data_IF_595649475017
#
_entry.id   IF_595649475017
#
_cell.length_a   1.000
_cell.length_b   1.000
_cell.length_c   1.000
_cell.angle_alpha   90.00
_cell.angle_beta   90.00
_cell.angle_gamma   90.00
#
_symmetry.space_group_name_H-M   'P 1'
#
loop_
_entity.id
_entity.type
_entity.pdbx_description
1 polymer ?
#
# COMPACT_ATOMS: atom_id res chain seq x y z
N UNK A 1 1.91 8.26 -17.31
CA UNK A 1 2.11 8.59 -15.73
C UNK A 1 1.29 9.69 -14.83
N UNK A 2 0.63 8.26 -13.88
CA UNK A 2 0.14 9.86 -13.06
C UNK A 2 1.00 10.51 -11.17
N UNK A 3 0.78 11.27 -11.05
CA UNK A 3 1.92 11.81 -9.92
C UNK A 3 1.07 12.94 -8.77
N UNK A 4 0.63 12.45 -7.50
CA UNK A 4 0.30 13.41 -6.68
C UNK A 4 1.73 13.58 -5.31
N UNK A 5 1.08 15.06 -4.87
CA UNK A 5 1.84 15.05 -3.62
C UNK A 5 1.05 15.88 -2.83
N UNK A 6 1.80 15.74 -1.49
CA UNK A 6 0.89 16.28 0.09
C UNK A 6 1.34 16.04 1.19
N UNK A 7 0.26 16.19 2.13
CA UNK A 7 0.77 15.72 3.72
C UNK A 7 -0.20 14.76 3.63
N UNK A 8 0.31 14.09 4.99
CA UNK A 8 -0.80 13.36 5.85
C UNK A 8 -0.58 13.18 7.16
N UNK A 9 -1.86 12.77 8.09
CA UNK A 9 -1.66 13.17 9.61
C UNK A 9 -1.26 11.63 10.38
N UNK A 10 -1.35 10.83 9.25
CA UNK A 10 -1.01 9.52 9.88
C UNK A 10 -1.06 8.62 8.87
N UNK A 11 -0.15 6.89 9.35
CA UNK A 11 -0.36 6.07 8.40
C UNK A 11 -1.88 5.72 7.76
N UNK A 12 -2.55 6.33 8.54
CA UNK A 12 -4.61 6.24 8.26
C UNK A 12 -5.05 6.46 6.91
N UNK A 13 -4.48 7.90 7.30
CA UNK A 13 -4.83 9.21 6.20
C UNK A 13 -4.11 9.10 5.06
N UNK A 14 -2.65 8.33 5.15
CA UNK A 14 -2.17 8.58 4.00
C UNK A 14 -2.50 7.02 3.09
N UNK A 15 -3.04 5.80 3.67
CA UNK A 15 -3.89 5.11 2.89
C UNK A 15 -4.87 5.17 2.10
N UNK A 16 -5.56 6.42 3.18
CA UNK A 16 -6.45 6.95 2.66
C UNK A 16 -6.57 7.38 1.38
N UNK A 17 -5.66 8.85 1.31
CA UNK A 17 -5.21 9.04 0.29
C UNK A 17 -4.47 8.47 -1.35
N UNK A 18 -4.13 7.57 -0.81
CA UNK A 18 -3.34 6.30 -2.01
C UNK A 18 -4.22 6.06 -2.62
N UNK A 19 -5.58 5.23 -1.57
CA UNK A 19 -6.79 4.57 -2.36
C UNK A 19 -7.31 5.69 -3.40
N UNK A 20 -7.70 6.87 -2.77
CA UNK A 20 -8.39 7.58 -3.90
C UNK A 20 -7.50 8.18 -5.00
N UNK A 21 -6.40 8.08 -4.79
CA UNK A 21 -5.62 8.38 -5.76
C UNK A 21 -5.16 7.06 -7.11
N UNK A 22 -5.35 5.95 -5.96
CA UNK A 22 -5.13 4.61 -6.74
C UNK A 22 -6.50 4.09 -7.72
N UNK A 23 -7.99 4.59 -7.36
CA UNK A 23 -9.17 4.86 -8.14
C UNK A 23 -9.06 5.07 -8.83
N UNK A 24 -8.82 6.82 -8.47
CA UNK A 24 -8.77 7.63 -9.80
C UNK A 24 -7.69 7.16 -11.15
N UNK A 25 -6.93 6.16 -10.74
CA UNK A 25 -6.04 6.23 -12.41
C UNK A 25 -6.48 4.40 -12.30
N UNK A 26 -7.36 3.81 -12.24
CA UNK A 26 -7.77 2.45 -13.03
C UNK A 26 -8.00 1.12 -11.75
N UNK A 27 -7.29 1.51 -10.78
CA UNK A 27 -7.09 0.40 -9.19
C UNK A 27 -9.10 0.74 -8.69
N UNK A 28 -9.35 -0.77 -8.76
CA UNK A 28 -10.21 -1.19 -7.76
C UNK A 28 -10.06 -1.57 -6.54
N UNK A 29 -10.65 -1.07 -5.66
CA UNK A 29 -10.70 -1.22 -4.16
C UNK A 29 -11.59 -2.40 -3.52
N UNK A 30 -10.96 -3.71 -3.22
CA UNK A 30 -11.60 -5.13 -3.58
C UNK A 30 -12.01 -4.47 -2.20
N UNK A 31 -10.91 -4.49 -0.93
CA UNK A 31 -11.44 -4.10 0.41
C UNK A 31 -11.23 -3.06 0.44
N UNK A 32 -12.38 -1.88 0.59
CA UNK A 32 -11.70 -0.60 0.88
C UNK A 32 -11.54 -0.14 2.21
N UNK A 33 -10.65 0.91 2.38
CA UNK A 33 -10.67 1.79 3.79
C UNK A 33 -11.69 2.40 3.81
N UNK A 34 -12.09 2.19 5.02
CA UNK A 34 -13.07 2.95 5.91
C UNK A 34 -13.03 3.69 6.67
N UNK A 35 -13.36 5.57 5.97
CA UNK A 35 -13.30 6.36 6.83
C UNK A 35 -11.91 7.13 6.07
N UNK A 36 -11.41 8.14 6.52
CA UNK A 36 -10.70 9.32 5.90
C UNK A 36 -9.23 9.17 7.09
N UNK A 37 -9.44 8.06 8.11
CA UNK A 37 -7.97 8.07 8.90
C UNK A 37 -8.40 7.00 9.95
N UNK A 38 -8.28 5.87 9.65
CA UNK A 38 -8.96 4.87 9.64
C UNK A 38 -7.73 4.67 11.06
N UNK A 39 -8.04 4.26 12.35
CA UNK A 39 -7.02 3.80 13.64
C UNK A 39 -6.50 2.43 13.12
N UNK A 40 -5.18 2.08 13.39
CA UNK A 40 -4.70 1.12 12.95
C UNK A 40 -4.83 -0.09 14.41
N UNK A 41 -4.90 -1.49 13.97
CA UNK A 41 -4.68 -1.87 12.69
C UNK A 41 -6.28 -2.00 11.93
N UNK A 42 -5.66 -1.85 10.91
CA UNK A 42 -6.66 -1.61 9.80
C UNK A 42 -5.97 -3.15 8.37
N UNK A 43 -6.89 -3.89 7.92
CA UNK A 43 -6.93 -3.75 6.20
C UNK A 43 -7.81 -3.32 5.09
N UNK A 44 -6.79 -3.26 3.47
CA UNK A 44 -7.64 -2.68 2.62
C UNK A 44 -6.40 -4.05 1.75
N UNK A 45 -7.35 -3.48 0.67
CA UNK A 45 -6.72 -4.07 -1.01
C UNK A 45 -6.76 -3.49 -2.01
N UNK A 46 -6.35 -3.75 -2.84
CA UNK A 46 -6.18 -3.14 -4.45
C UNK A 46 -5.90 -4.18 -5.44
N UNK A 47 -6.56 -4.00 -6.25
CA UNK A 47 -6.46 -4.49 -7.55
C UNK A 47 -6.43 -3.75 -9.04
N UNK A 48 -5.30 -4.15 -10.21
CA UNK A 48 -5.39 -3.65 -11.75
C UNK A 48 -5.45 -4.63 -12.66
N UNK A 49 -5.58 -4.88 -12.94
CA UNK A 49 -5.80 -5.79 -13.93
C UNK A 49 -4.96 -7.62 -12.92
N UNK A 50 -4.16 -7.88 -13.95
CA UNK A 50 -3.76 -9.03 -12.67
C UNK A 50 -2.80 -8.74 -11.44
N UNK A 51 -2.77 -7.17 -11.47
CA UNK A 51 -2.10 -6.91 -9.70
C UNK A 51 -3.21 -7.04 -9.19
N UNK A 52 -2.91 -7.66 -7.62
CA UNK A 52 -3.33 -7.86 -6.14
C UNK A 52 -2.93 -7.64 -5.34
N UNK A 53 -2.73 -6.21 -4.42
CA UNK A 53 -2.03 -6.25 -3.35
C UNK A 53 -2.96 -5.93 -2.23
N UNK A 54 -2.67 -6.67 -1.25
CA UNK A 54 -3.35 -6.29 0.38
C UNK A 54 -2.27 -5.73 1.18
N UNK A 55 -3.01 -5.14 1.87
CA UNK A 55 -2.41 -3.82 3.46
C UNK A 55 -2.90 -4.64 4.41
N UNK A 56 -2.07 -4.59 5.05
CA UNK A 56 -2.14 -4.43 6.26
C UNK A 56 -1.22 -3.76 7.28
N UNK A 57 -2.11 -2.87 8.47
CA UNK A 57 -1.65 -2.75 9.41
C UNK A 57 -0.79 -3.41 10.75
N UNK A 58 0.80 -3.33 11.01
CA UNK A 58 1.12 -4.07 12.20
C UNK A 58 1.62 -3.35 13.14
N UNK A 59 1.11 -3.84 14.62
CA UNK A 59 1.89 -2.93 15.86
C UNK A 59 2.65 -3.95 16.45
N UNK A 60 3.87 -3.26 16.85
CA UNK A 60 5.07 -4.86 17.39
C UNK A 60 6.10 -3.32 18.33
N UNK A 61 6.20 -3.93 19.37
CA UNK A 61 6.93 -2.97 20.18
C UNK A 61 6.81 -1.55 20.24
N UNK A 62 5.66 -1.49 20.17
CA UNK A 62 5.58 0.30 20.46
C UNK A 62 4.97 0.74 18.92
N UNK A 63 5.73 0.28 17.82
CA UNK A 63 6.01 0.54 16.59
C UNK A 63 4.50 0.31 15.25
N UNK A 64 4.41 1.00 14.21
CA UNK A 64 3.39 0.59 13.43
C UNK A 64 4.09 0.63 12.42
N UNK A 65 3.77 -0.72 11.46
CA UNK A 65 4.47 -1.11 9.96
C UNK A 65 3.01 -1.31 9.52
N UNK A 66 3.16 -1.28 8.10
CA UNK A 66 2.83 -1.39 6.81
C UNK A 66 3.24 -2.90 6.47
N UNK A 67 2.44 -3.47 6.46
CA UNK A 67 2.39 -5.07 5.38
C UNK A 67 2.05 -4.72 3.88
N UNK A 68 2.47 -5.07 2.81
CA UNK A 68 1.98 -5.53 1.49
C UNK A 68 2.21 -6.76 1.45
N UNK A 69 1.13 -7.81 1.24
CA UNK A 69 0.89 -8.45 0.48
C UNK A 69 0.76 -9.13 -0.90
N UNK A 70 1.57 -9.21 -1.63
CA UNK A 70 1.12 -9.70 -2.80
C UNK A 70 0.44 -11.24 -3.11
N UNK A 71 -0.64 -11.13 -4.27
CA UNK A 71 -1.77 -12.27 -4.30
C UNK A 71 -2.27 -12.21 -5.47
N UNK A 72 -2.47 -13.60 -6.21
CA UNK A 72 -3.49 -13.36 -7.54
C UNK A 72 -4.60 -13.25 -7.68
N UNK A 73 -5.38 -13.14 -6.65
CA UNK A 73 -6.72 -12.84 -6.96
C UNK A 73 -7.10 -12.22 -5.42
N UNK A 74 -8.34 -11.41 -5.10
CA UNK A 74 -9.27 -11.37 -3.88
C UNK A 74 -10.58 -12.66 -4.37
N UNK A 75 -10.64 -12.92 -2.68
CA UNK A 75 -11.85 -13.38 -2.39
C UNK A 75 -12.61 -12.54 -1.15
N UNK A 76 -13.76 -12.24 -1.40
CA UNK A 76 -14.32 -11.13 -0.40
C UNK A 76 -15.13 -11.88 1.08
N UNK A 77 -14.66 -11.36 2.34
CA UNK A 77 -14.57 -11.79 3.53
C UNK A 77 -12.94 -12.71 3.75
N UNK A 78 -11.90 -12.82 3.38
CA UNK A 78 -11.28 -13.13 3.99
C UNK A 78 -10.05 -12.37 3.84
N UNK A 79 -9.33 -12.33 5.11
CA UNK A 79 -8.15 -11.63 5.69
C UNK A 79 -7.34 -11.05 4.44
N UNK A 80 -6.00 -10.34 4.17
CA UNK A 80 -5.35 -10.05 3.81
C UNK A 80 -4.69 -10.98 3.36
N UNK A 81 -3.93 -11.74 4.62
CA UNK A 81 -3.11 -12.49 4.20
C UNK A 81 -3.54 -14.16 3.47
N UNK A 82 -4.67 -14.07 3.52
CA UNK A 82 -5.60 -15.64 2.92
C UNK A 82 -6.10 -15.25 1.73
N UNK A 83 -5.60 -14.52 0.94
CA UNK A 83 -6.38 -14.16 -0.72
C UNK A 83 -5.39 -15.22 -1.45
N UNK A 84 -5.87 -16.14 -2.91
CA UNK A 84 -5.80 -16.82 -3.76
C UNK A 84 -3.76 -16.51 -3.58
N UNK A 85 -3.31 -17.36 -3.46
CA UNK A 85 -1.77 -17.39 -3.97
C UNK A 85 -0.97 -16.48 -3.17
N UNK A 86 -1.56 -16.09 -2.21
CA UNK A 86 -0.81 -14.80 -1.27
C UNK A 86 0.98 -15.02 -0.79
N UNK A 87 1.36 -14.13 -1.80
CA UNK A 87 2.85 -14.30 -1.19
C UNK A 87 2.98 -13.78 0.36
N UNK A 88 4.51 -14.25 0.46
CA UNK A 88 5.22 -13.39 1.67
C UNK A 88 4.84 -11.69 1.97
N UNK A 89 4.55 -11.56 3.21
CA UNK A 89 4.36 -9.90 3.50
C UNK A 89 6.06 -9.47 3.52
N UNK A 90 5.64 -8.13 3.07
CA UNK A 90 6.97 -7.30 2.93
C UNK A 90 6.65 -6.09 4.08
N UNK A 91 7.15 -5.77 4.53
CA UNK A 91 7.38 -4.89 5.64
C UNK A 91 7.86 -3.47 5.57
N UNK A 92 6.93 -2.69 5.75
CA UNK A 92 8.11 -0.86 5.20
C UNK A 92 9.06 -1.16 7.20
N UNK A 93 9.53 0.20 7.11
CA UNK A 93 10.02 0.79 8.70
C UNK A 93 9.05 1.09 9.12
N UNK A 94 9.12 1.80 10.62
CA UNK A 94 8.47 2.37 11.01
C UNK A 94 7.44 3.29 10.32
N UNK A 95 6.39 3.92 10.57
CA UNK A 95 5.61 4.65 10.10
C UNK A 95 4.36 5.51 10.70
N UNK A 96 5.34 5.67 12.10
CA UNK A 96 4.69 5.83 13.51
C UNK A 96 4.34 7.90 13.18
N UNK A 97 3.51 8.31 13.69
CA UNK A 97 3.50 9.99 13.80
C UNK A 97 2.97 10.58 12.22
N UNK A 98 2.79 11.51 11.71
CA UNK A 98 2.39 12.67 10.86
C UNK A 98 3.47 12.21 9.55
N UNK A 99 3.04 12.11 8.71
CA UNK A 99 3.67 12.41 7.33
C UNK A 99 4.02 13.63 6.75
N UNK A 100 5.33 14.27 6.80
CA UNK A 100 5.50 15.46 6.19
C UNK A 100 5.41 15.83 4.90
N UNK A 101 5.61 14.93 4.16
CA UNK A 101 5.47 15.00 2.97
C UNK A 101 5.34 13.68 2.46
N UNK A 102 4.13 13.18 1.01
CA UNK A 102 4.42 12.17 0.46
C UNK A 102 4.11 12.57 -1.19
N UNK A 103 4.77 11.46 -1.88
CA UNK A 103 5.03 11.28 -3.38
C UNK A 103 4.33 10.06 -4.38
N UNK A 104 3.17 10.05 -4.80
CA UNK A 104 2.76 8.96 -5.80
C UNK A 104 3.01 8.81 -6.86
N UNK A 105 3.72 7.65 -7.69
CA UNK A 105 3.70 7.63 -8.86
C UNK A 105 2.93 6.54 -9.72
N UNK A 106 2.44 6.45 -10.35
CA UNK A 106 1.52 5.38 -10.87
C UNK A 106 1.78 5.46 -12.67
N UNK A 107 2.50 4.11 -13.34
CA UNK A 107 2.22 3.78 -14.21
C UNK A 107 1.12 2.52 -14.22
N UNK A 108 1.25 2.19 -15.71
CA UNK A 108 0.02 1.08 -15.92
C UNK A 108 0.36 -0.15 -15.45
N UNK A 109 2.09 -0.44 -15.13
CA UNK A 109 1.84 -1.62 -14.18
C UNK A 109 2.60 -1.64 -12.94
N UNK A 110 2.76 -0.09 -12.28
CA UNK A 110 3.34 -0.27 -10.87
C UNK A 110 2.47 1.04 -10.59
N UNK A 111 2.68 1.24 -8.88
CA UNK A 111 2.65 2.51 -7.99
C UNK A 111 3.98 2.52 -6.98
N UNK A 112 4.92 3.43 -7.24
CA UNK A 112 5.23 3.87 -5.60
C UNK A 112 4.60 4.57 -5.27
N UNK A 113 5.30 4.94 -3.53
CA UNK A 113 4.93 5.65 -2.29
C UNK A 113 6.68 6.45 -2.80
N UNK A 114 6.58 7.34 -2.04
CA UNK A 114 8.05 8.08 -1.36
C UNK A 114 7.34 9.03 -0.27
N UNK A 115 7.68 8.85 1.34
CA UNK A 115 7.52 9.43 2.34
C UNK A 115 8.56 10.33 2.95
N UNK A 116 8.33 11.35 3.86
CA UNK A 116 9.20 11.48 4.81
C UNK A 116 8.33 11.95 5.67
N UNK A 117 8.74 11.39 7.01
CA UNK A 117 8.16 11.21 8.17
C UNK A 117 8.34 12.51 8.89
N UNK A 118 7.62 12.58 10.19
CA UNK A 118 7.96 14.34 10.69
C UNK A 118 9.14 14.13 11.45
N UNK A 119 10.25 12.77 11.63
CA UNK A 119 10.87 13.15 12.12
C UNK A 119 12.38 13.47 11.00
N UNK A 120 12.17 13.30 10.12
CA UNK A 120 12.78 13.78 8.54
C UNK A 120 13.43 12.40 8.18
N UNK A 121 12.89 11.26 8.55
CA UNK A 121 13.23 9.64 7.41
C UNK A 121 12.36 10.02 6.42
N UNK A 122 12.88 9.07 5.42
CA UNK A 122 12.50 8.98 4.17
C UNK A 122 11.62 7.34 4.73
N UNK A 123 10.99 6.93 3.71
CA UNK A 123 10.38 5.51 3.77
C UNK A 123 9.90 5.60 1.87
N UNK A 124 10.00 4.20 1.53
CA UNK A 124 9.60 4.17 0.58
C UNK A 124 9.05 2.46 0.25
N UNK A 125 7.87 2.47 -0.28
CA UNK A 125 7.43 1.19 -0.83
C UNK A 125 6.83 1.30 -2.22
N UNK A 126 6.08 0.06 -2.62
CA UNK A 126 5.94 0.30 -4.12
C UNK A 126 4.95 -1.61 -4.40
N UNK A 127 4.32 -1.14 -5.37
CA UNK A 127 3.93 -2.25 -5.80
C UNK A 127 3.76 -2.76 -7.84
N UNK A 128 3.59 -3.74 -8.38
CA UNK A 128 3.41 -3.75 -9.73
C UNK A 128 3.85 -5.19 -10.58
N UNK A 129 3.62 -5.04 -11.65
CA UNK A 129 4.04 -6.60 -12.06
C UNK A 129 5.23 -6.11 -12.66
N UNK A 130 6.13 -7.51 -12.59
CA UNK A 130 7.33 -7.66 -13.34
C UNK A 130 7.28 -8.84 -14.71
N UNK A 131 8.00 -8.35 -15.42
CA UNK A 131 8.27 -9.27 -17.14
C UNK A 131 9.58 -9.64 -16.88
N UNK A 132 9.78 -11.14 -17.02
CA UNK A 132 11.16 -11.78 -16.97
C UNK A 132 12.01 -11.32 -18.08
N UNK A 133 12.81 -10.99 -18.52
CA UNK A 133 13.89 -11.32 -19.40
C UNK A 133 14.70 -11.82 -19.10
N UNK A 134 14.96 -12.94 -19.95
CA UNK A 134 16.61 -13.95 -20.12
C UNK A 134 16.11 -14.94 -19.05
N UNK A 135 16.97 -15.86 -18.57
CA UNK A 135 16.90 -16.59 -17.79
C UNK A 135 17.69 -16.41 -16.47
N UNK A 136 16.76 -16.26 -15.45
CA UNK A 136 17.21 -16.09 -13.79
C UNK A 136 17.17 -17.47 -13.35
N UNK A 137 17.91 -17.45 -12.55
CA UNK A 137 18.37 -18.03 -11.55
C UNK A 137 17.70 -18.25 -10.42
#
# INVERSE_FOLDING_TARGET
MAFETGTATSIGNLMYKLFIFAQANGYTADQPIVGTNPAVPFECALSKGSIFVGFKTRQAYGVTYLNMYPARGFTPGQTVGNHPETGAAISTSSLDGAISSYHFFEGDDYLHVVLRMSDGRHRHFGWGSMTKFGDWA
#
